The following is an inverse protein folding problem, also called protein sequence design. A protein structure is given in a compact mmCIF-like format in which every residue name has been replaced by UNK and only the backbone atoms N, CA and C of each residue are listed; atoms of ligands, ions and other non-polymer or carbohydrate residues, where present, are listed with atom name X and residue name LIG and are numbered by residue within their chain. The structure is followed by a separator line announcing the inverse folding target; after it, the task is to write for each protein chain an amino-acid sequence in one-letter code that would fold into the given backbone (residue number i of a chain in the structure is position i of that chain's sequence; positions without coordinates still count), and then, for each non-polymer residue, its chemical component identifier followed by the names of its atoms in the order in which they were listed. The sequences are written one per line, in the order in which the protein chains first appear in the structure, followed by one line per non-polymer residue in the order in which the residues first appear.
data_IF_243187489241
#
_entry.id   IF_243187489241
#
_cell.length_a   1.000
_cell.length_b   1.000
_cell.length_c   1.000
_cell.angle_alpha   90.00
_cell.angle_beta   90.00
_cell.angle_gamma   90.00
#
_symmetry.space_group_name_H-M   'P 1'
#
loop_
_entity.id
_entity.type
_entity.pdbx_description
1 polymer ?
#
# COMPACT_ATOMS: atom_id res chain seq x y z
N UNK A 1 -12.01 18.62 -13.36
CA UNK A 1 -12.33 17.47 -13.41
C UNK A 1 -11.86 16.52 -12.59
N UNK A 2 -11.57 16.02 -11.13
CA UNK A 2 -10.26 15.36 -10.61
C UNK A 2 -10.58 14.18 -11.07
N UNK A 3 -9.98 13.40 -11.67
CA UNK A 3 -9.85 11.69 -12.39
C UNK A 3 -10.45 11.12 -10.74
N UNK A 4 -11.83 10.57 -11.10
CA UNK A 4 -12.51 9.50 -10.24
C UNK A 4 -11.33 8.62 -9.78
N UNK A 5 -10.85 8.27 -8.69
CA UNK A 5 -9.48 7.51 -8.54
C UNK A 5 -10.81 5.64 -8.75
N UNK A 6 -9.82 4.68 -9.43
CA UNK A 6 -10.42 3.63 -10.31
C UNK A 6 -9.30 2.86 -9.55
N UNK A 7 -9.84 1.42 -9.04
CA UNK A 7 -9.09 0.38 -8.06
C UNK A 7 -7.99 0.37 -9.46
N UNK A 8 -6.87 0.31 -9.54
CA UNK A 8 -5.62 0.10 -9.93
C UNK A 8 -5.60 -1.63 -10.49
N UNK A 9 -5.51 -2.46 -9.92
CA UNK A 9 -5.90 -3.77 -9.90
C UNK A 9 -6.87 -4.19 -10.99
N UNK A 10 -8.13 -3.81 -11.33
CA UNK A 10 -9.13 -4.39 -11.78
C UNK A 10 -10.02 -2.87 -12.78
N UNK A 11 -9.34 -2.24 -13.02
CA UNK A 11 -9.75 -0.84 -13.11
C UNK A 11 -11.27 -0.26 -12.96
N UNK A 12 -12.29 -0.87 -11.91
CA UNK A 12 -13.32 -0.27 -11.37
C UNK A 12 -13.37 0.88 -10.06
N UNK A 13 -14.19 1.67 -10.98
CA UNK A 13 -14.62 2.71 -9.97
C UNK A 13 -15.56 2.52 -8.88
N UNK A 14 -15.79 1.22 -8.58
CA UNK A 14 -16.65 1.11 -7.28
C UNK A 14 -15.89 0.65 -5.75
N UNK A 15 -15.14 1.89 -5.81
CA UNK A 15 -14.37 1.95 -4.07
C UNK A 15 -15.38 2.17 -2.97
N UNK A 16 -14.71 1.60 -1.92
CA UNK A 16 -16.08 1.70 -0.85
C UNK A 16 -15.33 3.69 -0.47
N UNK A 17 -16.21 3.94 0.92
CA UNK A 17 -16.10 5.04 1.67
C UNK A 17 -14.58 4.56 2.13
N UNK A 18 -13.87 5.33 2.28
CA UNK A 18 -12.43 5.17 3.73
C UNK A 18 -13.30 5.03 4.82
N UNK A 19 -12.22 3.99 5.67
CA UNK A 19 -12.52 3.22 6.12
C UNK A 19 -10.77 3.26 7.88
N UNK A 20 -11.28 3.40 8.98
CA UNK A 20 -10.26 2.89 9.66
C UNK A 20 -9.42 1.42 9.38
N UNK A 21 -8.22 1.28 9.34
CA UNK A 21 -7.34 0.09 9.25
C UNK A 21 -6.56 -0.15 10.44
N UNK A 22 -6.89 -1.47 11.05
CA UNK A 22 -6.06 -1.70 12.38
C UNK A 22 -5.46 -2.90 11.72
N UNK A 23 -4.48 -3.58 12.62
CA UNK A 23 -3.56 -4.56 12.05
C UNK A 23 -3.79 -5.56 13.29
N UNK A 24 -4.87 -6.36 13.53
CA UNK A 24 -5.61 -7.72 14.27
C UNK A 24 -5.78 -6.82 15.43
N UNK A 25 -6.55 -7.68 16.15
CA UNK A 25 -7.04 -7.75 17.73
C UNK A 25 -6.63 -6.91 18.84
N UNK A 26 -5.65 -6.38 18.98
CA UNK A 26 -5.05 -5.45 19.59
C UNK A 26 -5.19 -4.07 19.27
N UNK A 27 -6.09 -3.18 20.08
CA UNK A 27 -6.33 -1.81 19.58
C UNK A 27 -4.80 -0.97 19.91
N UNK A 28 -4.95 -0.46 19.00
CA UNK A 28 -3.49 0.58 18.35
C UNK A 28 -2.74 -0.42 17.43
N UNK A 29 -2.59 -1.47 16.65
CA UNK A 29 -1.72 -1.87 15.99
C UNK A 29 -1.78 -1.34 14.85
N UNK A 30 -1.23 -0.61 14.08
CA UNK A 30 -1.41 -0.50 12.48
C UNK A 30 -0.42 -0.74 11.40
N UNK A 31 -1.15 -0.68 10.21
CA UNK A 31 -0.14 -1.52 9.26
C UNK A 31 0.73 -0.37 9.27
N UNK A 32 2.04 -0.76 8.69
CA UNK A 32 3.17 -0.08 8.68
C UNK A 32 3.74 0.07 7.30
N UNK A 33 4.04 0.96 6.71
CA UNK A 33 4.79 1.08 5.68
C UNK A 33 6.44 1.54 6.22
N UNK A 34 7.38 0.78 5.54
CA UNK A 34 8.96 0.39 6.12
C UNK A 34 9.86 1.17 4.61
N UNK A 35 10.18 2.09 4.42
CA UNK A 35 11.13 2.07 3.55
C UNK A 35 12.87 1.75 3.75
N UNK A 36 13.36 1.70 2.74
CA UNK A 36 14.98 1.63 2.99
C UNK A 36 15.36 3.05 2.91
N UNK A 37 16.59 3.39 3.43
CA UNK A 37 16.64 4.58 2.94
C UNK A 37 19.34 4.33 2.95
N UNK A 38 19.58 4.85 2.26
CA UNK A 38 20.93 4.57 1.53
C UNK A 38 21.98 5.25 3.27
N UNK A 39 22.01 4.64 3.51
CA UNK A 39 23.32 4.58 5.02
C UNK A 39 23.10 3.51 5.59
N UNK A 40 24.41 2.96 6.27
CA UNK A 40 24.57 1.90 7.23
C UNK A 40 23.64 1.62 8.91
N UNK A 41 23.82 3.11 8.94
CA UNK A 41 23.32 3.76 10.36
C UNK A 41 21.93 4.57 10.49
N UNK A 42 21.94 4.99 9.62
CA UNK A 42 20.20 5.73 9.39
C UNK A 42 18.75 5.40 9.46
N UNK A 43 18.15 6.03 10.74
CA UNK A 43 16.76 5.08 10.58
C UNK A 43 15.89 4.74 9.45
N UNK A 44 15.07 3.71 9.47
CA UNK A 44 14.51 3.35 8.48
C UNK A 44 13.29 3.96 8.35
N UNK A 45 12.74 5.10 7.86
CA UNK A 45 11.33 6.05 7.88
C UNK A 45 10.21 4.69 7.92
N UNK A 46 9.40 4.51 8.72
CA UNK A 46 8.22 4.33 9.24
C UNK A 46 6.90 4.99 8.82
N UNK A 47 6.12 4.49 7.85
CA UNK A 47 4.74 5.67 8.19
C UNK A 47 3.61 4.89 8.72
N UNK A 48 2.65 5.17 9.67
CA UNK A 48 1.39 4.00 10.06
C UNK A 48 -0.01 4.44 8.58
N UNK A 49 -0.02 3.20 8.28
CA UNK A 49 -1.15 3.36 7.21
C UNK A 49 -2.51 2.77 7.65
N UNK A 50 -3.04 3.91 8.29
CA UNK A 50 -4.09 3.18 9.41
C UNK A 50 -5.88 3.68 8.60
N UNK A 51 -5.63 3.46 7.73
CA UNK A 51 -6.71 4.34 6.53
C UNK A 51 -6.35 3.77 5.13
N UNK A 52 -8.16 3.10 5.01
CA UNK A 52 -7.94 2.28 3.44
C UNK A 52 -9.12 2.76 2.88
N UNK A 53 -9.07 2.19 1.53
CA UNK A 53 -10.38 1.94 0.49
C UNK A 53 -10.23 0.69 0.22
N UNK A 54 -11.54 -0.42 -0.32
CA UNK A 54 -11.84 -1.61 -0.68
C UNK A 54 -12.40 -1.29 -1.74
N UNK A 55 -11.90 -2.37 -3.22
CA UNK A 55 -12.75 -2.11 -4.39
C UNK A 55 -13.87 -3.11 -3.51
N UNK A 56 -14.99 -3.10 -4.01
CA UNK A 56 -16.27 -3.51 -4.20
C UNK A 56 -16.38 -4.73 -5.26
N UNK A 57 -15.75 -4.89 -6.52
CA UNK A 57 -15.73 -5.79 -7.39
C UNK A 57 -14.39 -6.82 -7.15
N UNK A 58 -13.24 -6.41 -6.87
CA UNK A 58 -12.17 -7.66 -6.76
C UNK A 58 -11.73 -7.39 -5.60
N UNK A 59 -11.78 -6.96 -4.49
CA UNK A 59 -11.60 -6.79 -3.23
C UNK A 59 -10.40 -6.56 -2.80
N UNK A 60 -9.49 -5.70 -3.99
CA UNK A 60 -8.45 -5.25 -3.46
C UNK A 60 -8.44 -3.89 -2.03
N UNK A 61 -7.54 -3.98 -1.91
CA UNK A 61 -7.56 -3.12 0.20
C UNK A 61 -6.36 -1.80 -0.79
N UNK A 62 -6.84 -0.72 -0.70
CA UNK A 62 -5.62 0.38 -0.59
C UNK A 62 -5.67 1.02 0.39
N UNK A 63 -4.59 0.74 1.34
CA UNK A 63 -4.16 1.19 2.60
C UNK A 63 -3.75 2.68 2.12
N UNK A 64 -3.24 4.16 3.26
CA UNK A 64 -3.14 4.56 2.62
C UNK A 64 -2.88 6.30 4.13
N UNK A 65 -1.67 6.88 3.43
CA UNK A 65 -0.89 7.29 4.88
C UNK A 65 -2.00 8.89 5.10
N UNK A 66 -2.64 9.15 6.33
CA UNK A 66 -2.88 9.98 6.92
C UNK A 66 -2.16 11.73 6.31
N UNK A 67 -2.44 12.66 6.43
CA UNK A 67 -2.22 13.93 5.74
C UNK A 67 -0.91 14.69 6.50
N UNK A 68 -0.68 14.13 7.97
CA UNK A 68 0.44 14.41 8.28
C UNK A 68 1.66 12.76 7.62
N UNK A 69 1.26 12.28 7.89
CA UNK A 69 2.08 11.01 7.54
C UNK A 69 2.64 11.71 6.18
N UNK A 70 1.52 11.47 5.02
CA UNK A 70 1.53 11.77 3.73
C UNK A 70 2.72 13.50 3.40
N UNK A 71 2.69 14.71 4.67
CA UNK A 71 3.60 15.11 3.80
C UNK A 71 5.15 15.23 4.54
N UNK A 72 5.16 14.49 5.61
CA UNK A 72 6.46 13.24 5.79
C UNK A 72 7.11 12.24 5.02
N UNK A 73 6.00 11.71 4.72
CA UNK A 73 6.56 11.29 3.38
C UNK A 73 6.98 12.30 2.00
N UNK A 74 6.29 12.86 1.62
CA UNK A 74 6.78 13.99 0.88
C UNK A 74 8.00 14.73 0.74
N UNK A 75 7.93 15.01 2.17
CA UNK A 75 9.74 15.81 2.37
C UNK A 75 11.07 14.58 3.07
N UNK A 76 10.96 13.62 2.61
CA UNK A 76 11.81 12.24 2.26
C UNK A 76 11.99 11.68 1.38
N UNK A 77 10.73 11.35 0.37
CA UNK A 77 10.45 10.66 -0.43
C UNK A 77 12.18 10.30 -1.71
N UNK A 78 12.42 11.93 -1.82
CA UNK A 78 13.72 11.73 -2.76
C UNK A 78 15.11 11.12 -2.53
N UNK A 79 15.00 10.47 -0.88
CA UNK A 79 16.20 10.13 -0.08
C UNK A 79 15.60 8.41 0.01
N UNK A 80 14.55 7.78 -0.59
CA UNK A 80 14.02 6.46 -0.21
C UNK A 80 14.72 5.82 -1.29
N UNK A 81 14.85 4.73 -0.80
CA UNK A 81 14.98 3.64 -1.62
C UNK A 81 14.47 2.14 -1.76
N UNK A 82 13.69 1.82 -2.54
CA UNK A 82 12.87 0.53 -2.85
C UNK A 82 14.02 -0.76 -1.96
N UNK A 83 12.77 -1.43 -1.32
CA UNK A 83 13.30 -2.74 -0.81
C UNK A 83 13.45 -3.87 -2.23
N UNK A 84 14.38 -4.06 -2.42
CA UNK A 84 14.89 -4.87 -3.84
C UNK A 84 14.57 -5.89 -3.38
N UNK A 85 14.14 -6.97 -4.39
CA UNK A 85 12.91 -7.86 -4.08
C UNK A 85 11.65 -7.74 -4.33
N UNK A 86 10.80 -6.71 -4.44
CA UNK A 86 9.29 -6.23 -4.96
C UNK A 86 9.25 -5.94 -5.85
N UNK A 87 9.67 -6.99 -6.72
CA UNK A 87 9.76 -7.31 -8.59
C UNK A 87 8.23 -8.21 -8.67
N UNK A 88 7.57 -7.60 -8.72
CA UNK A 88 6.22 -7.97 -9.39
C UNK A 88 6.39 -9.68 -9.88
N UNK A 89 5.85 -10.33 -8.81
CA UNK A 89 5.01 -11.69 -8.84
C UNK A 89 3.86 -12.04 -10.23
N UNK A 90 4.46 -11.87 -11.31
CA UNK A 90 3.86 -12.55 -12.18
C UNK A 90 3.36 -13.99 -11.38
N UNK A 91 1.91 -13.74 -11.41
CA UNK A 91 1.08 -14.97 -11.01
C UNK A 91 1.32 -16.04 -12.73
N UNK A 92 2.38 -16.74 -12.86
CA UNK A 92 2.03 -17.67 -14.31
C UNK A 92 1.21 -18.43 -13.84
N UNK A 93 0.20 -18.08 -15.47
CA UNK A 93 -0.97 -18.76 -15.95
C UNK A 93 -0.37 -20.68 -15.55
N UNK A 94 -0.96 -21.13 -14.62
CA UNK A 94 -0.82 -22.65 -14.49
C UNK A 94 -2.23 -23.08 -15.72
N UNK A 95 -1.50 -22.99 -16.77
CA UNK A 95 -2.18 -23.54 -18.01
C UNK A 95 -2.04 -25.38 -17.50
N UNK A 96 -3.18 -25.72 -17.25
CA UNK A 96 -3.56 -27.37 -16.87
C UNK A 96 -3.18 -28.43 -18.08
N UNK A 97 -2.34 -29.35 -17.83
CA UNK A 97 -2.28 -30.71 -18.73
C UNK A 97 -2.24 -31.32 -18.23
N UNK A 98 -2.96 -32.66 -18.50
CA UNK A 98 -2.81 -34.01 -17.28
C UNK A 98 -1.98 -34.49 -18.21
N UNK A 99 -1.72 -35.84 -17.96
CA UNK A 99 -2.39 -37.29 -18.25
C UNK A 99 -2.66 -37.75 -16.78
#
# INVERSE_FOLDING_TARGET
MVPGMRCWICGSDRLSPVGELSSGERWGERLRLKFRRPGLLKPRPVFDAGLARACRDCGALFPFLDEYARRELDAVADELTDVEGAGTHHYGESEGSGP
#
